data_IF_656668636843
#
_entry.id   IF_656668636843
#
_cell.length_a   1.000
_cell.length_b   1.000
_cell.length_c   1.000
_cell.angle_alpha   90.00
_cell.angle_beta   90.00
_cell.angle_gamma   90.00
#
_symmetry.space_group_name_H-M   'P 1'
#
loop_
_entity.id
_entity.type
_entity.pdbx_description
1 polymer ?
#
# COMPACT_ATOMS: atom_id res chain seq x y z
N UNK A 1 35.69 51.09 9.52
CA UNK A 1 35.51 49.72 9.68
C UNK A 1 34.01 50.01 10.20
N UNK A 2 33.11 49.19 9.41
CA UNK A 2 31.80 49.25 9.64
C UNK A 2 31.22 47.44 9.92
N UNK A 3 31.20 47.04 10.58
CA UNK A 3 30.78 45.60 10.91
C UNK A 3 29.67 45.65 10.78
N UNK A 4 29.15 44.83 10.05
CA UNK A 4 27.87 44.56 9.08
C UNK A 4 27.00 43.19 9.97
N UNK A 5 26.65 43.56 10.91
CA UNK A 5 25.70 41.87 11.44
C UNK A 5 24.65 41.81 10.64
N UNK A 6 24.79 40.43 10.30
CA UNK A 6 23.69 39.41 9.28
C UNK A 6 23.11 38.76 10.14
N UNK A 7 22.11 39.22 11.02
CA UNK A 7 21.61 38.15 12.17
C UNK A 7 20.50 37.40 10.82
N UNK A 8 20.36 36.28 10.19
CA UNK A 8 19.70 35.63 9.88
C UNK A 8 19.44 34.30 10.86
N UNK A 9 18.29 34.77 11.41
CA UNK A 9 17.46 33.70 12.18
C UNK A 9 17.25 32.14 11.04
N UNK A 10 17.87 31.42 11.34
CA UNK A 10 17.07 30.16 10.37
C UNK A 10 16.00 30.02 11.61
N UNK A 11 15.02 30.25 11.03
CA UNK A 11 13.40 28.94 11.39
C UNK A 11 13.08 28.16 11.17
N UNK A 12 13.51 26.97 12.16
CA UNK A 12 13.60 25.64 11.79
C UNK A 12 12.11 25.64 11.86
N UNK A 13 11.15 25.21 10.12
CA UNK A 13 10.18 24.27 10.18
C UNK A 13 10.18 23.54 10.46
N UNK A 14 10.06 22.77 11.85
CA UNK A 14 9.73 21.62 12.88
C UNK A 14 8.21 21.69 12.37
N UNK A 15 7.71 21.51 11.34
CA UNK A 15 6.50 20.64 11.53
C UNK A 15 6.07 19.95 12.68
N UNK A 16 5.31 19.96 13.40
CA UNK A 16 4.75 19.50 14.92
C UNK A 16 4.16 18.23 14.41
N UNK A 17 4.39 16.92 13.92
CA UNK A 17 3.85 15.85 13.21
C UNK A 17 2.62 16.03 14.52
N UNK A 18 1.19 16.05 14.32
CA UNK A 18 0.06 15.94 15.09
C UNK A 18 0.00 14.21 15.71
N UNK A 19 0.31 14.19 16.88
CA UNK A 19 -0.45 12.78 17.54
C UNK A 19 -1.58 12.79 17.41
N UNK A 20 -2.07 11.57 16.57
CA UNK A 20 -3.25 11.41 16.24
C UNK A 20 -3.91 9.65 17.32
N UNK A 21 -4.68 9.58 18.18
CA UNK A 21 -4.80 8.30 18.88
C UNK A 21 -6.06 8.20 18.99
N UNK A 22 -6.81 6.62 18.80
CA UNK A 22 -7.63 6.41 18.76
C UNK A 22 -8.32 5.51 19.98
N UNK A 23 -9.70 5.13 20.11
CA UNK A 23 -10.13 4.59 21.54
C UNK A 23 -11.26 4.54 21.03
N UNK A 24 -12.02 3.62 21.67
CA UNK A 24 -13.65 2.51 21.30
C UNK A 24 -14.69 4.17 22.15
N UNK A 25 -15.37 4.18 21.47
CA UNK A 25 -16.26 5.04 21.84
C UNK A 25 -17.25 4.59 23.36
N UNK A 26 -17.29 5.22 23.98
CA UNK A 26 -18.81 4.68 25.47
C UNK A 26 -19.73 5.24 25.78
N UNK A 27 -20.68 5.09 26.33
CA UNK A 27 -22.30 5.38 26.31
C UNK A 27 -22.02 6.81 26.64
N UNK A 28 -21.13 7.79 27.18
CA UNK A 28 -21.33 9.13 27.49
C UNK A 28 -20.80 9.70 25.97
N UNK A 29 -20.16 9.03 25.00
CA UNK A 29 -20.27 9.54 23.39
C UNK A 29 -22.00 9.54 22.46
N UNK A 30 -22.29 8.85 23.08
CA UNK A 30 -23.68 8.66 22.59
C UNK A 30 -24.76 9.89 22.26
N UNK A 31 -24.43 10.91 23.46
CA UNK A 31 -25.38 12.05 23.00
C UNK A 31 -24.52 12.94 22.38
N UNK A 32 -22.88 13.03 22.51
CA UNK A 32 -22.53 14.16 21.02
C UNK A 32 -22.40 13.09 20.20
N UNK A 33 -22.46 12.10 19.73
CA UNK A 33 -22.57 11.75 18.28
C UNK A 33 -23.88 11.87 18.25
N UNK A 34 -25.12 11.67 18.66
CA UNK A 34 -26.30 11.91 18.03
C UNK A 34 -26.46 13.68 17.64
N UNK A 35 -25.95 14.28 18.11
CA UNK A 35 -26.07 15.91 18.19
C UNK A 35 -25.04 16.20 16.53
N UNK A 36 -24.12 15.48 16.59
CA UNK A 36 -23.90 15.86 15.41
C UNK A 36 -24.16 14.94 13.98
N UNK A 37 -24.31 14.24 14.38
CA UNK A 37 -25.74 13.71 13.20
C UNK A 37 -26.81 14.12 12.87
N UNK A 38 -27.39 14.55 13.88
CA UNK A 38 -28.70 16.10 14.28
C UNK A 38 -28.28 16.86 13.14
N UNK A 39 -27.17 17.51 13.69
CA UNK A 39 -26.59 18.49 13.14
C UNK A 39 -26.53 18.60 11.08
N UNK A 40 -25.66 17.83 11.06
CA UNK A 40 -25.33 17.18 9.60
C UNK A 40 -26.78 16.80 8.87
N UNK A 41 -27.48 16.24 9.28
CA UNK A 41 -28.88 16.36 8.76
C UNK A 41 -29.46 17.49 8.62
N UNK A 42 -29.68 18.52 9.63
CA UNK A 42 -30.34 19.70 9.56
C UNK A 42 -29.42 20.73 8.31
N UNK A 43 -28.47 20.22 7.85
CA UNK A 43 -27.41 21.06 6.93
C UNK A 43 -27.33 20.60 6.17
N UNK A 44 -28.01 19.89 5.30
CA UNK A 44 -27.37 19.26 4.15
C UNK A 44 -28.81 18.23 3.71
N UNK A 45 -29.77 17.47 4.78
CA UNK A 45 -31.00 17.30 4.86
C UNK A 45 -32.12 18.52 4.09
N UNK A 46 -33.29 17.96 3.02
CA UNK A 46 -34.02 18.80 2.83
C UNK A 46 -35.07 18.29 3.42
N UNK A 47 -35.70 18.58 5.35
CA UNK A 47 -36.66 18.37 6.41
C UNK A 47 -37.65 17.70 5.93
N UNK A 48 -38.24 18.76 5.16
CA UNK A 48 -39.70 18.48 4.20
C UNK A 48 -39.81 17.48 3.33
N UNK A 49 -39.01 16.74 2.93
CA UNK A 49 -39.03 15.52 2.54
C UNK A 49 -39.04 14.16 3.37
N UNK A 50 -38.83 14.48 4.48
CA UNK A 50 -38.24 13.22 5.37
C UNK A 50 -39.43 13.32 6.57
N UNK A 51 -39.48 12.00 7.25
CA UNK A 51 -40.20 12.08 8.65
C UNK A 51 -39.12 12.11 9.80
N UNK A 52 -38.97 13.50 10.03
CA UNK A 52 -37.48 13.98 10.44
C UNK A 52 -37.81 13.16 12.31
N UNK A 53 -38.93 12.93 12.68
CA UNK A 53 -38.85 12.28 14.56
C UNK A 53 -38.58 10.83 14.07
N UNK A 54 -39.12 10.46 12.94
CA UNK A 54 -38.65 9.04 12.60
C UNK A 54 -37.28 8.95 12.78
N UNK A 55 -36.79 9.51 11.35
CA UNK A 55 -35.12 9.12 11.41
C UNK A 55 -34.35 9.20 12.68
N UNK A 56 -34.42 10.47 13.36
CA UNK A 56 -33.75 10.67 14.36
C UNK A 56 -34.26 9.97 15.42
N UNK A 57 -35.22 9.10 15.87
CA UNK A 57 -35.49 8.19 16.41
C UNK A 57 -35.13 7.19 15.98
N UNK A 58 -34.79 6.95 14.75
CA UNK A 58 -33.76 6.01 14.13
C UNK A 58 -32.14 5.75 14.49
N UNK A 59 -31.55 7.10 13.80
CA UNK A 59 -30.15 7.21 14.18
C UNK A 59 -29.96 6.85 16.01
N UNK A 60 -30.52 7.76 16.44
CA UNK A 60 -30.15 7.42 18.18
C UNK A 60 -30.09 5.56 18.50
N UNK A 61 -31.32 5.02 17.89
CA UNK A 61 -31.64 3.58 18.59
C UNK A 61 -29.77 2.81 17.22
N UNK A 62 -29.85 3.32 16.57
CA UNK A 62 -28.33 2.96 15.42
C UNK A 62 -26.99 2.82 16.47
N UNK A 63 -26.94 4.64 17.28
CA UNK A 63 -25.95 4.80 18.12
C UNK A 63 -26.03 3.89 19.36
N UNK A 64 -27.09 3.90 19.80
CA UNK A 64 -26.99 3.26 21.11
C UNK A 64 -26.38 1.70 20.60
N UNK A 65 -27.29 0.96 19.50
CA UNK A 65 -27.32 -0.35 19.73
C UNK A 65 -25.35 -0.72 18.58
N UNK A 66 -24.66 0.02 18.28
CA UNK A 66 -23.63 0.23 17.36
C UNK A 66 -22.00 0.90 18.34
N UNK A 67 -22.47 1.55 19.74
CA UNK A 67 -21.82 2.45 20.23
C UNK A 67 -20.32 1.90 20.47
N UNK A 68 -20.22 0.69 20.73
CA UNK A 68 -18.84 -0.09 20.86
C UNK A 68 -18.34 0.01 19.49
N UNK A 69 -18.46 -0.37 18.18
CA UNK A 69 -17.99 0.11 16.88
C UNK A 69 -17.48 1.24 16.29
N UNK A 70 -17.73 2.40 17.60
CA UNK A 70 -17.72 3.76 16.97
C UNK A 70 -15.94 3.61 17.46
N UNK A 71 -15.30 4.53 17.14
CA UNK A 71 -13.98 5.20 17.79
C UNK A 71 -13.89 6.75 18.13
N UNK A 72 -13.51 6.68 18.69
CA UNK A 72 -12.88 8.37 19.35
C UNK A 72 -11.70 8.40 18.85
N UNK A 73 -11.66 9.89 17.84
CA UNK A 73 -10.29 10.04 17.64
C UNK A 73 -9.39 11.59 18.46
N UNK A 74 -8.14 11.32 18.65
CA UNK A 74 -7.42 12.30 19.74
C UNK A 74 -6.47 12.68 18.90
N UNK A 75 -6.36 14.43 18.95
CA UNK A 75 -5.40 15.07 18.74
C UNK A 75 -4.93 15.96 19.61
N UNK A 76 -3.15 15.17 19.85
CA UNK A 76 -2.56 16.00 20.65
C UNK A 76 -2.98 15.74 22.02
N UNK A 77 -3.81 14.08 22.12
CA UNK A 77 -4.73 14.00 23.74
C UNK A 77 -6.11 15.09 23.56
N UNK A 78 -6.75 15.91 22.84
CA UNK A 78 -7.97 16.43 22.92
C UNK A 78 -8.62 15.30 21.67
N UNK A 79 -9.79 15.31 22.33
CA UNK A 79 -10.86 15.31 21.82
C UNK A 79 -11.14 15.37 20.36
N UNK A 80 -10.94 14.91 18.87
CA UNK A 80 -11.15 15.90 17.59
C UNK A 80 -12.29 15.09 16.93
N UNK A 81 -12.63 14.05 17.20
CA UNK A 81 -13.81 13.43 16.18
C UNK A 81 -14.32 11.79 16.39
N UNK A 82 -15.26 11.58 16.11
CA UNK A 82 -15.60 10.38 15.99
C UNK A 82 -15.78 9.59 14.70
N UNK A 83 -15.61 8.31 14.08
CA UNK A 83 -15.89 7.34 13.09
C UNK A 83 -16.44 6.20 13.28
N UNK A 84 -17.26 5.47 12.31
CA UNK A 84 -17.77 4.46 12.47
C UNK A 84 -17.54 3.95 11.45
N UNK A 85 -16.95 2.43 11.67
CA UNK A 85 -16.08 1.91 10.49
C UNK A 85 -16.47 0.12 10.28
N UNK A 86 -17.21 -0.51 9.76
CA UNK A 86 -17.83 -1.57 9.91
C UNK A 86 -17.99 -2.63 9.06
N UNK A 87 -18.13 -3.78 9.29
CA UNK A 87 -18.72 -4.71 8.05
C UNK A 87 -19.92 -5.08 7.96
N UNK A 88 -21.03 -4.53 7.11
CA UNK A 88 -22.01 -5.30 7.01
C UNK A 88 -22.28 -6.85 6.65
N UNK A 89 -23.92 -6.51 6.50
CA UNK A 89 -24.70 -7.85 6.69
C UNK A 89 -23.87 -8.31 5.46
N UNK A 90 -23.95 -7.53 4.21
CA UNK A 90 -23.27 -8.22 2.88
C UNK A 90 -22.18 -8.58 2.64
N UNK A 91 -21.00 -8.39 3.74
CA UNK A 91 -19.66 -8.65 4.00
C UNK A 91 -19.07 -7.27 3.63
N UNK A 92 -19.36 -6.64 2.87
CA UNK A 92 -19.11 -5.01 2.63
C UNK A 92 -18.42 -4.48 4.03
N UNK A 93 -17.52 -3.64 3.36
CA UNK A 93 -16.90 -2.63 4.46
C UNK A 93 -17.61 -0.69 4.29
N UNK A 94 -18.00 -0.46 5.14
CA UNK A 94 -18.49 0.88 5.14
C UNK A 94 -18.35 1.68 6.00
N UNK A 95 -17.68 3.16 5.79
CA UNK A 95 -17.84 3.69 6.51
C UNK A 95 -19.11 5.05 6.70
N UNK A 96 -19.64 4.51 7.82
CA UNK A 96 -21.06 4.96 7.88
C UNK A 96 -21.35 6.75 8.53
N UNK A 97 -20.61 6.71 9.88
CA UNK A 97 -20.24 8.14 10.03
C UNK A 97 -18.83 8.56 10.31
N UNK A 98 -18.34 9.71 10.00
CA UNK A 98 -16.84 10.10 10.01
C UNK A 98 -17.31 12.03 10.50
N UNK A 99 -16.50 12.06 11.74
CA UNK A 99 -17.12 13.60 12.24
C UNK A 99 -15.36 14.10 12.78
N UNK A 100 -15.12 15.63 12.00
CA UNK A 100 -14.14 15.86 12.93
C UNK A 100 -15.01 17.27 13.26
N UNK A 101 -14.06 17.25 14.31
CA UNK A 101 -14.85 18.82 15.24
C UNK A 101 -14.00 19.99 14.71
N UNK A 102 -14.81 20.92 14.22
CA UNK A 102 -14.89 22.39 13.85
C UNK A 102 -13.53 22.88 14.08
N UNK A 103 -12.84 23.10 15.20
CA UNK A 103 -11.49 23.31 15.66
C UNK A 103 -10.30 22.57 15.08
N UNK A 104 -10.72 21.00 14.83
CA UNK A 104 -9.79 20.11 14.07
C UNK A 104 -9.75 19.68 12.79
N UNK A 105 -10.42 20.68 12.23
CA UNK A 105 -11.04 20.54 10.62
C UNK A 105 -9.85 21.41 9.96
N UNK A 106 -9.58 20.98 8.99
CA UNK A 106 -8.15 21.82 7.89
C UNK A 106 -6.85 21.07 8.23
N UNK A 107 -7.03 20.06 9.12
CA UNK A 107 -5.52 19.69 9.60
C UNK A 107 -5.14 18.48 9.02
N UNK A 108 -5.91 17.62 8.34
CA UNK A 108 -5.90 16.35 7.47
C UNK A 108 -6.57 15.25 8.32
N UNK A 109 -6.89 14.95 8.91
CA UNK A 109 -7.43 14.51 10.34
C UNK A 109 -8.66 13.81 9.67
N UNK A 110 -9.53 13.98 8.97
CA UNK A 110 -10.43 13.21 8.03
C UNK A 110 -9.63 12.41 7.38
N UNK A 111 -9.15 13.16 6.80
CA UNK A 111 -8.10 12.32 5.38
C UNK A 111 -6.91 10.75 6.13
N UNK A 112 -6.52 11.21 7.03
CA UNK A 112 -5.70 10.65 8.08
C UNK A 112 -6.62 9.06 8.51
N UNK A 113 -8.37 9.33 8.70
CA UNK A 113 -9.30 8.33 9.61
C UNK A 113 -9.33 7.37 8.02
N UNK A 114 -9.51 8.47 7.32
CA UNK A 114 -9.98 7.08 6.09
C UNK A 114 -9.15 6.31 5.27
N UNK A 115 -7.81 6.84 5.62
CA UNK A 115 -7.08 5.80 4.94
C UNK A 115 -6.60 4.95 5.80
N UNK A 116 -6.61 5.28 7.58
CA UNK A 116 -6.65 4.24 8.59
C UNK A 116 -7.72 3.04 7.86
N UNK A 117 -9.01 3.10 7.68
CA UNK A 117 -9.90 2.60 7.00
C UNK A 117 -9.61 1.48 5.86
N UNK A 118 -9.26 2.49 5.07
CA UNK A 118 -8.81 1.44 3.75
C UNK A 118 -7.07 1.17 4.37
N UNK A 119 -7.06 1.14 5.24
CA UNK A 119 -5.57 0.30 5.48
C UNK A 119 -5.54 -0.63 5.99
N UNK A 120 -7.13 -1.43 7.02
CA UNK A 120 -7.44 -2.02 7.77
C UNK A 120 -8.11 -3.23 6.67
N UNK A 121 -8.13 -3.12 5.64
CA UNK A 121 -9.02 -4.17 4.76
C UNK A 121 -8.56 -3.94 3.12
N UNK A 122 -8.35 -4.98 2.39
CA UNK A 122 -8.33 -5.37 1.15
C UNK A 122 -9.53 -5.08 0.40
N UNK A 123 -10.69 -5.25 1.09
CA UNK A 123 -11.86 -5.47 0.68
C UNK A 123 -12.27 -4.01 0.39
N UNK A 124 -12.92 -3.98 -0.83
CA UNK A 124 -13.80 -2.28 -1.36
C UNK A 124 -14.69 -1.69 -0.31
N UNK A 125 -14.65 -0.24 -0.04
CA UNK A 125 -15.27 0.46 1.12
C UNK A 125 -16.33 1.03 0.66
N UNK A 126 -17.59 1.27 0.95
CA UNK A 126 -18.14 1.82 0.53
C UNK A 126 -18.67 3.26 1.71
N UNK A 127 -18.96 4.47 1.39
CA UNK A 127 -19.94 5.23 2.34
C UNK A 127 -21.05 5.83 1.33
N UNK A 128 -21.75 6.55 1.91
CA UNK A 128 -22.98 7.83 1.69
C UNK A 128 -22.27 8.99 2.61
N UNK A 129 -22.47 10.19 1.45
CA UNK A 129 -22.64 11.11 1.37
C UNK A 129 -22.95 11.87 0.85
N UNK A 130 -23.80 13.42 1.84
CA UNK A 130 -24.73 14.17 0.97
C UNK A 130 -24.47 15.08 0.09
N UNK A 131 -25.00 15.58 -1.10
CA UNK A 131 -24.14 16.08 -2.52
C UNK A 131 -23.48 17.08 -2.19
N UNK A 132 -24.88 18.18 -1.14
CA UNK A 132 -24.56 19.45 -0.58
C UNK A 132 -23.46 19.38 0.32
N UNK A 133 -22.47 18.58 0.79
CA UNK A 133 -21.38 18.05 1.62
C UNK A 133 -20.39 18.21 0.05
N UNK A 134 -20.14 19.37 -0.09
CA UNK A 134 -19.02 19.56 -1.16
C UNK A 134 -17.72 18.89 -0.86
N UNK A 135 -17.42 19.49 0.52
CA UNK A 135 -16.35 19.47 1.28
C UNK A 135 -16.09 18.05 1.14
N UNK A 136 -16.59 17.10 1.78
CA UNK A 136 -16.55 15.90 1.90
C UNK A 136 -16.93 15.01 0.64
N UNK A 137 -17.55 14.94 -0.02
CA UNK A 137 -17.45 14.62 -0.93
C UNK A 137 -15.95 14.72 -2.23
N UNK A 138 -15.24 16.29 -1.77
CA UNK A 138 -14.01 16.38 -2.26
C UNK A 138 -13.18 15.95 -1.81
N UNK A 139 -12.99 15.36 -0.23
CA UNK A 139 -12.10 14.39 0.26
C UNK A 139 -12.65 13.35 -0.02
N UNK A 140 -13.08 12.67 -0.27
CA UNK A 140 -13.18 11.49 -0.56
C UNK A 140 -13.06 11.20 -1.79
N UNK A 141 -13.58 12.01 -2.82
CA UNK A 141 -12.79 11.55 -4.44
C UNK A 141 -11.08 12.25 -4.09
N UNK A 142 -10.67 12.44 -3.47
CA UNK A 142 -9.06 12.94 -3.57
C UNK A 142 -8.86 11.30 -2.85
N UNK A 143 -9.15 10.81 -1.68
CA UNK A 143 -8.64 9.55 -1.45
C UNK A 143 -9.56 8.21 -2.60
N UNK A 144 -10.12 8.59 -3.28
CA UNK A 144 -10.28 7.47 -4.08
C UNK A 144 -11.31 7.07 -4.51
N UNK A 145 -12.37 7.48 -3.89
CA UNK A 145 -13.99 6.99 -4.08
C UNK A 145 -14.17 7.91 -5.19
N UNK A 146 -15.40 7.29 -5.88
CA UNK A 146 -16.04 6.94 -7.10
C UNK A 146 -17.53 7.34 -6.49
N UNK A 147 -18.08 7.69 -7.14
CA UNK A 147 -19.35 7.81 -7.22
C UNK A 147 -20.35 6.57 -7.83
N UNK A 148 -21.20 6.18 -7.47
CA UNK A 148 -21.99 4.95 -7.73
C UNK A 148 -22.95 4.70 -8.04
N UNK A 149 -23.72 5.87 -7.50
CA UNK A 149 -25.51 5.87 -7.23
C UNK A 149 -25.75 7.29 -6.79
N UNK A 150 -26.96 7.31 -6.96
CA UNK A 150 -27.48 8.95 -6.17
C UNK A 150 -29.38 8.17 -5.79
N UNK A 151 -28.58 8.66 -4.07
CA UNK A 151 -30.10 8.04 -3.56
C UNK A 151 -30.82 9.46 -3.55
N UNK A 152 -32.09 10.09 -3.42
CA UNK A 152 -33.21 10.62 -3.70
C UNK A 152 -32.88 11.79 -3.86
N UNK A 153 -31.86 11.85 -4.71
CA UNK A 153 -31.16 13.32 -5.21
C UNK A 153 -30.57 14.39 -3.95
N UNK A 154 -29.98 13.24 -2.88
CA UNK A 154 -29.63 14.18 -1.60
C UNK A 154 -28.56 13.49 -1.23
N UNK A 155 -28.25 12.20 -1.44
CA UNK A 155 -26.92 11.31 -1.23
C UNK A 155 -26.50 11.11 -2.24
N UNK A 156 -25.23 10.74 -2.41
CA UNK A 156 -24.13 9.72 -2.76
C UNK A 156 -23.70 8.53 -2.03
N UNK A 157 -23.36 7.35 -3.15
CA UNK A 157 -23.10 6.29 -2.76
C UNK A 157 -22.11 6.45 -3.48
N UNK A 158 -20.66 6.27 -2.44
CA UNK A 158 -19.67 6.40 -2.81
C UNK A 158 -18.37 5.11 -2.55
N UNK A 159 -17.70 4.39 -3.11
CA UNK A 159 -17.23 3.29 -3.21
C UNK A 159 -15.84 3.74 -3.49
N UNK A 160 -14.85 2.65 -2.96
CA UNK A 160 -13.76 3.03 -3.07
C UNK A 160 -13.28 1.19 -3.22
N UNK A 161 -12.60 0.46 -4.46
CA UNK A 161 -12.11 -0.35 -4.60
C UNK A 161 -11.18 -1.03 -3.99
N UNK A 162 -10.49 0.15 -2.63
CA UNK A 162 -9.89 0.13 -1.91
C UNK A 162 -8.45 -0.95 -2.29
N UNK A 163 -8.26 -1.10 -4.12
CA UNK A 163 -6.97 -1.62 -4.30
C UNK A 163 -5.82 -1.09 -4.46
N UNK A 164 -5.03 -1.69 -3.37
CA UNK A 164 -3.67 -1.04 -3.08
C UNK A 164 -2.82 -0.87 -4.84
N UNK A 165 -2.32 0.40 -5.12
CA UNK A 165 -1.61 1.00 -6.19
C UNK A 165 -0.78 0.08 -6.78
N UNK A 166 0.19 -0.78 -5.77
CA UNK A 166 1.23 -1.00 -5.91
C UNK A 166 1.01 -2.70 -6.38
N UNK A 167 -0.49 -3.13 -6.53
CA UNK A 167 -0.97 -4.69 -6.91
C UNK A 167 -1.35 -4.67 -7.94
N UNK A 168 -1.05 -3.45 -9.15
CA UNK A 168 -1.73 -3.50 -10.52
C UNK A 168 -1.43 -5.00 -11.37
N UNK A 169 -0.37 -5.53 -10.78
CA UNK A 169 0.55 -6.80 -11.49
C UNK A 169 -0.18 -7.77 -11.75
N UNK A 170 -1.13 -7.85 -10.71
CA UNK A 170 -1.99 -8.98 -10.80
C UNK A 170 -3.70 -8.45 -11.87
N UNK A 171 -3.65 -7.62 -11.94
CA UNK A 171 -4.86 -7.63 -13.44
C UNK A 171 -3.88 -7.47 -14.57
N UNK A 172 -2.68 -7.53 -14.65
CA UNK A 172 -1.59 -7.29 -15.92
C UNK A 172 -1.48 -8.51 -15.79
N UNK A 173 -1.10 -9.29 -14.75
CA UNK A 173 -0.67 -11.06 -15.44
C UNK A 173 -2.07 -11.59 -15.91
N UNK A 174 -3.46 -11.45 -15.58
CA UNK A 174 -4.46 -11.60 -15.21
C UNK A 174 -4.87 -11.93 -17.24
N UNK A 175 -4.31 -10.47 -17.93
CA UNK A 175 -4.69 -9.81 -18.98
C UNK A 175 -3.89 -11.09 -20.05
N UNK A 176 -2.31 -10.57 -19.71
CA UNK A 176 -1.50 -11.58 -20.24
C UNK A 176 -2.14 -13.29 -20.75
N UNK A 177 -2.71 -13.88 -19.14
CA UNK A 177 -2.56 -15.36 -19.45
C UNK A 177 -4.25 -15.49 -20.24
N UNK A 178 -5.03 -14.58 -20.36
CA UNK A 178 -6.45 -14.56 -20.79
C UNK A 178 -6.06 -14.79 -22.38
N UNK A 179 -4.80 -13.86 -22.27
CA UNK A 179 -4.37 -14.24 -24.41
C UNK A 179 -3.53 -15.11 -24.47
N UNK A 180 -3.42 -16.06 -23.37
CA UNK A 180 -2.40 -17.59 -23.94
C UNK A 180 -0.98 -17.11 -23.50
N UNK A 181 -0.28 -15.89 -23.04
CA UNK A 181 1.10 -15.62 -23.11
C UNK A 181 1.54 -14.63 -21.70
N UNK A 182 2.56 -15.90 -21.42
CA UNK A 182 3.03 -14.90 -20.17
C UNK A 182 3.97 -13.27 -20.16
N UNK A 183 3.66 -12.67 -19.04
CA UNK A 183 4.14 -11.13 -19.40
C UNK A 183 5.58 -11.00 -18.92
N UNK A 184 6.23 -12.04 -18.62
CA UNK A 184 7.79 -11.88 -18.09
C UNK A 184 8.49 -13.23 -19.39
N UNK A 185 9.85 -12.40 -19.78
CA UNK A 185 10.64 -13.21 -20.57
C UNK A 185 10.70 -14.81 -19.57
N UNK A 186 11.29 -15.48 -20.49
CA UNK A 186 11.76 -16.89 -19.84
C UNK A 186 12.93 -17.07 -19.53
N UNK A 187 14.02 -16.23 -19.68
CA UNK A 187 15.07 -15.78 -19.23
C UNK A 187 15.56 -15.30 -17.68
N UNK A 188 16.23 -16.18 -16.89
CA UNK A 188 16.26 -15.53 -15.59
C UNK A 188 17.55 -14.83 -15.30
N UNK A 189 17.72 -13.73 -14.54
CA UNK A 189 18.25 -12.86 -13.63
C UNK A 189 19.53 -13.60 -13.80
N UNK A 190 20.55 -13.31 -14.39
CA UNK A 190 21.81 -13.97 -13.72
C UNK A 190 22.44 -13.77 -12.25
N UNK A 191 21.86 -12.48 -11.84
CA UNK A 191 22.46 -11.66 -10.72
C UNK A 191 22.52 -12.31 -9.69
N UNK A 192 21.32 -13.27 -10.29
CA UNK A 192 20.98 -14.11 -8.04
C UNK A 192 21.47 -15.29 -8.55
N UNK A 193 21.83 -15.73 -9.21
CA UNK A 193 22.74 -17.01 -9.43
C UNK A 193 24.63 -16.74 -8.97
N UNK A 194 24.84 -15.50 -9.65
CA UNK A 194 25.54 -14.63 -9.34
C UNK A 194 26.32 -13.96 -7.96
N UNK A 195 25.27 -14.21 -7.24
CA UNK A 195 25.62 -13.10 -5.99
C UNK A 195 25.14 -14.76 -4.74
N UNK A 196 24.35 -15.59 -5.39
CA UNK A 196 24.45 -17.05 -4.70
C UNK A 196 25.53 -17.37 -4.37
N UNK A 197 26.39 -17.75 -5.92
CA UNK A 197 27.93 -18.17 -6.20
C UNK A 197 29.07 -17.60 -4.89
N UNK A 198 28.64 -16.30 -5.64
CA UNK A 198 29.87 -14.99 -4.72
C UNK A 198 29.60 -15.03 -3.02
N UNK A 199 28.77 -15.46 -2.94
CA UNK A 199 28.67 -15.35 -1.31
C UNK A 199 28.45 -16.41 -0.36
N UNK A 200 28.73 -17.85 -1.55
CA UNK A 200 28.93 -19.10 -0.84
C UNK A 200 27.43 -19.29 -0.21
N UNK A 201 26.21 -19.09 -0.65
CA UNK A 201 25.04 -19.30 -0.18
C UNK A 201 24.42 -20.65 -0.58
N UNK A 202 24.88 -21.74 0.82
CA UNK A 202 24.79 -23.45 0.41
C UNK A 202 23.19 -23.86 0.18
N UNK A 203 23.19 -24.88 -0.47
CA UNK A 203 22.02 -25.73 -0.30
C UNK A 203 20.88 -25.59 0.19
N UNK A 204 21.71 -25.77 1.40
CA UNK A 204 20.70 -26.40 3.00
C UNK A 204 20.31 -24.83 3.33
N UNK A 205 20.50 -23.78 2.89
CA UNK A 205 20.17 -22.26 3.50
C UNK A 205 18.48 -22.16 2.99
N UNK A 206 18.06 -22.19 3.86
CA UNK A 206 16.56 -21.04 3.42
C UNK A 206 16.75 -19.93 2.89
N UNK A 207 15.87 -20.35 1.55
CA UNK A 207 15.91 -18.57 0.67
C UNK A 207 14.60 -18.11 0.79
N UNK A 208 14.58 -16.95 0.26
CA UNK A 208 13.30 -16.14 -0.11
C UNK A 208 13.39 -15.27 -1.23
N UNK A 209 12.83 -15.86 -2.05
CA UNK A 209 12.26 -14.76 -2.81
C UNK A 209 10.98 -13.82 -2.54
N UNK A 210 11.30 -12.73 -2.96
CA UNK A 210 10.09 -11.42 -2.46
C UNK A 210 9.72 -11.19 -4.11
N UNK A 211 8.13 -10.89 -4.82
CA UNK A 211 7.92 -10.41 -6.11
C UNK A 211 8.38 -11.89 -6.98
N UNK A 212 8.02 -12.62 -6.80
CA UNK A 212 8.61 -13.72 -7.82
C UNK A 212 7.89 -13.63 -9.50
N UNK A 213 7.28 -13.21 -9.58
CA UNK A 213 6.45 -12.83 -10.45
C UNK A 213 5.33 -14.44 -11.59
N UNK A 214 6.13 -14.58 -12.45
CA UNK A 214 5.66 -16.16 -13.16
C UNK A 214 6.70 -16.88 -12.86
N UNK A 215 7.70 -16.82 -11.83
CA UNK A 215 8.80 -17.46 -11.53
C UNK A 215 9.77 -17.79 -11.89
N UNK A 216 10.11 -17.36 -13.10
CA UNK A 216 11.61 -16.89 -14.14
C UNK A 216 12.56 -17.12 -13.10
N UNK A 217 13.26 -16.56 -12.23
CA UNK A 217 14.14 -16.01 -11.63
C UNK A 217 14.29 -17.52 -10.09
N UNK A 218 12.73 -17.75 -9.83
CA UNK A 218 12.70 -18.91 -8.97
C UNK A 218 13.42 -20.46 -9.65
N UNK A 219 12.72 -20.47 -10.91
CA UNK A 219 12.92 -21.83 -11.83
C UNK A 219 14.17 -22.05 -11.44
N UNK A 220 15.34 -20.93 -11.82
CA UNK A 220 16.59 -21.18 -12.13
C UNK A 220 17.19 -21.79 -10.51
N UNK A 221 17.03 -21.13 -9.47
CA UNK A 221 17.57 -21.28 -8.34
C UNK A 221 16.60 -22.49 -7.48
N UNK A 222 15.52 -23.21 -7.93
CA UNK A 222 15.30 -24.24 -7.89
C UNK A 222 15.58 -25.54 -8.68
N UNK A 223 15.88 -25.16 -9.59
CA UNK A 223 16.64 -26.24 -10.49
C UNK A 223 18.07 -26.87 -9.80
N UNK A 224 18.63 -25.46 -9.83
CA UNK A 224 19.93 -25.28 -8.85
C UNK A 224 20.13 -26.22 -7.66
N UNK A 225 18.28 -26.79 -7.05
CA UNK A 225 18.58 -27.54 -5.88
C UNK A 225 18.47 -26.72 -4.65
N UNK A 226 18.48 -25.29 -4.36
CA UNK A 226 18.46 -24.80 -3.67
C UNK A 226 17.10 -24.65 -2.92
N UNK A 227 17.06 -24.65 -1.19
CA UNK A 227 15.97 -24.77 -0.74
C UNK A 227 15.00 -22.83 -0.46
N UNK A 228 14.16 -23.08 -1.45
CA UNK A 228 13.68 -21.74 -2.47
C UNK A 228 12.34 -21.49 -1.29
N UNK A 229 11.78 -20.32 -0.65
CA UNK A 229 10.32 -20.11 -0.90
C UNK A 229 10.13 -18.96 -1.44
N UNK A 230 9.20 -19.21 -2.94
CA UNK A 230 9.02 -18.00 -3.98
C UNK A 230 7.57 -17.48 -3.35
N UNK A 231 7.75 -15.79 -3.07
CA UNK A 231 6.42 -15.39 -2.99
C UNK A 231 6.26 -14.37 -4.06
N UNK A 232 5.12 -13.87 -4.45
CA UNK A 232 4.27 -13.03 -4.82
C UNK A 232 3.23 -12.10 -4.51
N UNK A 233 2.74 -11.12 -4.06
CA UNK A 233 1.64 -10.45 -4.07
C UNK A 233 0.40 -10.71 -5.00
N UNK A 234 0.80 -11.04 -6.05
CA UNK A 234 -0.32 -11.79 -6.66
C UNK A 234 -0.73 -13.75 -6.91
N UNK A 235 -2.27 -13.50 -6.73
CA UNK A 235 -2.80 -14.75 -6.54
C UNK A 235 -2.67 -15.30 -8.09
N UNK A 236 -2.47 -14.64 -9.15
CA UNK A 236 -2.42 -14.89 -10.67
C UNK A 236 -1.10 -15.78 -10.66
N UNK A 237 -0.40 -14.87 -10.54
CA UNK A 237 1.34 -15.09 -10.75
C UNK A 237 1.57 -16.43 -10.04
N UNK A 238 0.87 -16.80 -8.99
CA UNK A 238 1.54 -18.20 -8.09
C UNK A 238 0.65 -19.04 -8.42
N UNK A 239 -0.64 -19.09 -9.09
CA UNK A 239 -1.15 -19.85 -9.90
C UNK A 239 -0.57 -20.28 -10.63
N UNK A 240 -0.32 -19.83 -11.79
CA UNK A 240 0.67 -19.65 -12.69
C UNK A 240 2.02 -20.63 -12.46
N UNK A 241 2.77 -19.96 -11.62
CA UNK A 241 3.77 -20.85 -10.93
C UNK A 241 3.45 -22.12 -10.85
N UNK A 242 2.52 -22.46 -10.33
CA UNK A 242 1.71 -23.48 -9.75
C UNK A 242 1.69 -24.73 -10.58
N UNK A 243 1.12 -23.94 -11.54
CA UNK A 243 0.78 -24.30 -13.27
C UNK A 243 1.91 -25.21 -13.93
N UNK A 244 2.91 -24.10 -13.87
CA UNK A 244 3.91 -24.71 -14.99
C UNK A 244 5.59 -25.33 -14.29
N UNK A 245 5.13 -25.59 -13.13
CA UNK A 245 6.25 -25.94 -12.38
C UNK A 245 5.68 -26.95 -10.78
N UNK A 246 4.66 -27.92 -11.10
CA UNK A 246 3.95 -28.70 -10.54
C UNK A 246 5.19 -29.37 -9.20
N UNK A 247 5.82 -29.81 -9.68
CA UNK A 247 6.89 -30.32 -9.14
C UNK A 247 7.58 -29.74 -7.44
N UNK A 248 7.34 -28.05 -7.76
CA UNK A 248 8.04 -26.92 -7.07
C UNK A 248 6.04 -26.68 -6.24
N UNK A 249 5.27 -27.01 -6.64
CA UNK A 249 4.10 -26.54 -6.21
C UNK A 249 4.50 -25.67 -4.78
N UNK A 250 4.64 -26.58 -3.55
CA UNK A 250 5.23 -26.36 -1.91
C UNK A 250 5.63 -24.79 -1.86
N UNK A 251 6.70 -24.59 -2.52
CA UNK A 251 7.57 -23.87 -2.93
C UNK A 251 6.73 -22.28 -2.84
N UNK A 252 5.81 -22.15 -3.85
CA UNK A 252 4.87 -21.11 -3.97
C UNK A 252 4.43 -20.44 -3.14
N UNK A 253 3.91 -19.42 -2.46
CA UNK A 253 2.78 -18.56 -1.80
C UNK A 253 2.72 -17.42 -2.10
N UNK A 254 1.29 -17.00 -1.69
CA UNK A 254 0.91 -15.35 -2.19
C UNK A 254 2.11 -14.74 -0.31
N UNK A 255 1.99 -13.19 -0.71
CA UNK A 255 2.45 -12.72 0.08
C UNK A 255 2.65 -10.99 0.08
N UNK A 256 1.93 -10.39 0.20
CA UNK A 256 1.90 -8.90 0.43
C UNK A 256 2.85 -8.65 1.69
N UNK A 257 4.59 -8.67 1.19
CA UNK A 257 5.63 -8.22 1.93
C UNK A 257 5.85 -6.80 2.71
N UNK A 258 4.63 -6.02 2.47
CA UNK A 258 4.26 -4.79 2.98
C UNK A 258 3.00 -4.75 4.07
N UNK A 259 2.31 -5.72 4.43
CA UNK A 259 1.30 -6.01 5.29
C UNK A 259 1.47 -7.57 6.07
N UNK A 260 2.25 -8.60 5.15
CA UNK A 260 1.76 -9.74 6.28
C UNK A 260 3.27 -10.11 7.07
N UNK A 261 3.61 -11.05 7.51
CA UNK A 261 4.59 -11.53 8.62
C UNK A 261 4.87 -12.84 7.98
N UNK A 262 5.93 -13.27 8.47
CA UNK A 262 6.52 -14.54 8.37
C UNK A 262 6.87 -15.02 9.61
N UNK A 263 6.95 -16.13 9.92
CA UNK A 263 7.40 -16.74 11.65
C UNK A 263 9.05 -17.83 10.67
N UNK A 264 9.75 -17.12 10.02
CA UNK A 264 10.34 -17.50 10.13
C UNK A 264 11.76 -16.89 8.94
N UNK A 265 13.16 -16.48 9.49
CA UNK A 265 13.82 -16.59 9.25
C UNK A 265 15.37 -17.19 8.20
N UNK A 266 15.20 -16.24 7.05
CA UNK A 266 16.14 -16.42 6.18
C UNK A 266 17.25 -16.41 6.17
N UNK A 267 18.36 -17.23 5.44
CA UNK A 267 20.02 -17.29 5.08
C UNK A 267 20.37 -16.52 4.05
N UNK A 268 19.60 -16.17 3.49
CA UNK A 268 19.24 -15.32 1.95
C UNK A 268 18.30 -14.60 1.32
N UNK A 269 17.77 -13.33 1.01
CA UNK A 269 16.26 -12.83 0.49
C UNK A 269 16.73 -12.06 -0.53
N UNK A 270 15.97 -12.44 -2.03
CA UNK A 270 15.84 -11.34 -3.25
C UNK A 270 15.07 -11.10 -3.60
N UNK A 271 15.40 -9.85 -4.16
CA UNK A 271 14.01 -8.99 -4.64
C UNK A 271 14.38 -8.84 -6.15
N UNK A 272 13.85 -9.18 -7.41
CA UNK A 272 14.22 -8.68 -8.29
C UNK A 272 13.22 -7.83 -8.86
N UNK A 273 13.30 -6.69 -9.28
CA UNK A 273 12.70 -5.75 -9.85
C UNK A 273 11.43 -5.60 -9.08
N UNK A 274 11.22 -5.09 -8.03
CA UNK A 274 10.38 -5.29 -6.82
C UNK A 274 9.99 -3.93 -6.25
N UNK A 275 11.03 -3.32 -5.44
CA UNK A 275 10.89 -2.19 -4.78
C UNK A 275 10.79 -0.75 -5.52
N UNK A 276 10.52 -0.97 -6.75
CA UNK A 276 10.35 0.06 -7.76
C UNK A 276 8.50 0.24 -7.37
N UNK A 277 7.95 -0.67 -7.18
CA UNK A 277 6.72 -0.49 -7.65
C UNK A 277 6.24 0.25 -6.12
N UNK A 278 6.25 -0.12 -5.03
CA UNK A 278 5.87 0.87 -3.89
C UNK A 278 6.47 2.30 -4.10
N UNK A 279 5.88 2.96 -4.33
CA UNK A 279 6.25 4.87 -4.66
C UNK A 279 6.01 5.87 -3.18
N UNK A 280 5.36 4.95 -2.45
CA UNK A 280 5.46 5.98 -0.93
C UNK A 280 6.86 5.37 -0.27
N UNK A 281 7.11 6.81 0.78
CA UNK A 281 8.37 6.49 1.59
C UNK A 281 7.79 5.11 2.32
N UNK A 282 6.17 5.29 2.94
CA UNK A 282 5.93 4.40 4.29
C UNK A 282 6.37 3.04 3.78
N UNK A 283 5.74 3.03 2.33
CA UNK A 283 5.57 1.29 1.68
C UNK A 283 7.01 1.22 1.14
N UNK A 284 8.21 1.90 1.00
CA UNK A 284 9.48 1.44 1.03
C UNK A 284 10.06 0.94 2.20
N UNK A 285 9.67 1.85 3.46
CA UNK A 285 10.30 1.41 4.25
C UNK A 285 9.49 0.02 5.03
N UNK A 286 8.41 0.33 4.84
CA UNK A 286 7.85 -1.39 4.97
C UNK A 286 8.80 -2.29 4.39
N UNK A 287 8.75 -2.04 3.17
CA UNK A 287 9.26 -3.62 2.72
C UNK A 287 10.93 -3.86 3.02
N UNK A 288 11.80 -2.61 3.22
CA UNK A 288 13.32 -2.88 3.88
C UNK A 288 13.09 -2.96 5.32
N UNK A 289 11.86 -2.91 6.05
CA UNK A 289 11.83 -3.61 7.21
C UNK A 289 11.14 -5.08 7.11
N UNK A 290 10.51 -5.48 6.10
CA UNK A 290 10.15 -6.85 6.43
C UNK A 290 11.54 -7.88 6.56
N UNK A 291 12.14 -7.31 5.09
CA UNK A 291 13.68 -7.57 4.68
C UNK A 291 14.43 -8.01 6.02
N UNK A 292 14.35 -6.90 6.80
CA UNK A 292 15.31 -6.59 8.11
C UNK A 292 14.93 -7.41 9.17
N UNK A 293 13.43 -7.76 9.34
CA UNK A 293 12.93 -8.48 10.45
C UNK A 293 12.87 -10.29 10.00
N UNK A 294 12.58 -10.83 8.67
CA UNK A 294 13.14 -11.93 7.96
C UNK A 294 14.60 -12.67 7.76
N UNK A 295 15.34 -11.26 8.00
CA UNK A 295 16.97 -12.03 7.30
C UNK A 295 17.54 -12.65 8.82
N UNK A 296 18.20 -13.45 8.49
CA UNK A 296 19.03 -14.00 9.66
C UNK A 296 20.04 -13.27 10.46
N UNK A 297 20.44 -12.70 11.52
CA UNK A 297 21.68 -11.97 11.97
C UNK A 297 23.28 -12.08 10.73
N UNK A 298 23.62 -13.13 10.11
CA UNK A 298 24.33 -13.50 9.46
C UNK A 298 23.94 -13.08 8.03
N UNK A 299 22.92 -13.37 7.62
CA UNK A 299 22.17 -13.72 6.24
C UNK A 299 22.32 -12.02 5.79
N UNK A 300 21.80 -12.45 4.43
CA UNK A 300 21.92 -11.43 3.12
C UNK A 300 20.96 -11.72 2.38
N UNK A 301 20.66 -9.92 2.24
CA UNK A 301 19.84 -9.97 1.22
C UNK A 301 20.41 -8.96 -0.35
N UNK A 302 19.91 -9.89 -1.25
CA UNK A 302 19.80 -8.91 -2.82
C UNK A 302 18.40 -8.28 -3.33
N UNK A 303 18.48 -7.21 -3.59
CA UNK A 303 17.66 -6.13 -3.50
C UNK A 303 18.34 -5.54 -5.48
N UNK A 304 17.21 -5.62 -6.27
CA UNK A 304 17.35 -4.90 -7.78
C UNK A 304 16.22 -4.48 -8.16
N UNK A 305 16.29 -3.33 -8.24
CA UNK A 305 15.47 -2.30 -9.04
C UNK A 305 15.89 -1.26 -10.17
N UNK A 306 14.84 -0.83 -10.88
CA UNK A 306 14.79 -0.24 -11.66
C UNK A 306 15.81 1.43 -11.52
N UNK A 307 16.64 1.22 -12.85
CA UNK A 307 17.19 3.10 -12.30
C UNK A 307 18.81 2.48 -12.85
N UNK A 308 19.44 3.90 -13.29
CA UNK A 308 20.81 4.06 -13.44
C UNK A 308 21.92 4.24 -12.47
N UNK A 309 21.47 4.48 -11.18
CA UNK A 309 21.57 5.01 -9.99
C UNK A 309 21.65 6.65 -9.66
N UNK A 310 21.11 7.24 -10.41
CA UNK A 310 21.54 8.55 -10.46
C UNK A 310 20.46 9.53 -10.77
N UNK A 311 19.14 8.99 -11.72
CA UNK A 311 18.26 9.43 -11.77
C UNK A 311 16.85 9.32 -10.93
N UNK A 312 15.80 10.35 -10.76
CA UNK A 312 15.22 9.88 -9.30
C UNK A 312 13.47 10.29 -10.41
N UNK A 313 12.86 9.31 -10.01
CA UNK A 313 11.44 9.68 -10.64
C UNK A 313 10.20 9.08 -9.67
N UNK A 314 9.39 9.43 -9.83
CA UNK A 314 7.69 8.74 -9.10
C UNK A 314 6.73 9.05 -9.61
N UNK A 315 6.07 7.95 -10.03
CA UNK A 315 4.85 7.79 -10.76
C UNK A 315 3.46 8.33 -10.11
N UNK A 316 2.54 9.05 -10.47
CA UNK A 316 1.30 9.49 -9.99
C UNK A 316 0.59 7.94 -9.79
N UNK A 317 0.71 7.89 -8.17
CA UNK A 317 -0.26 5.90 -7.72
C UNK A 317 -2.28 6.41 -8.60
N UNK A 318 -2.47 7.17 -8.11
CA UNK A 318 -4.17 7.77 -8.84
C UNK A 318 -3.97 7.00 -10.00
N UNK A 319 -3.14 6.87 -11.14
CA UNK A 319 -2.73 6.50 -12.43
C UNK A 319 -2.73 5.26 -12.18
N UNK A 320 -2.08 4.31 -11.01
CA UNK A 320 -2.33 2.92 -11.60
C UNK A 320 -3.64 2.06 -11.87
N UNK A 321 -3.51 1.45 -12.43
CA UNK A 321 -4.76 0.53 -13.21
C UNK A 321 -5.44 1.46 -14.16
N UNK A 322 -5.03 2.43 -14.30
CA UNK A 322 -5.52 3.11 -15.64
C UNK A 322 -4.57 2.30 -17.02
N UNK A 323 -6.14 2.03 -18.02
CA UNK A 323 -5.63 0.93 -18.90
C UNK A 323 -4.54 1.76 -20.36
N UNK A 324 -3.57 1.45 -20.50
CA UNK A 324 -2.49 1.78 -21.39
C UNK A 324 -1.91 0.88 -22.17
N UNK A 325 -1.63 1.18 -23.32
CA UNK A 325 -0.85 -0.02 -24.54
C UNK A 325 0.82 0.28 -24.03
N UNK A 326 0.97 -1.19 -24.01
CA UNK A 326 2.41 -2.04 -24.00
C UNK A 326 2.81 -2.14 -25.11
N UNK A 327 3.77 -2.48 -25.33
CA UNK A 327 5.25 -3.54 -26.17
C UNK A 327 4.90 -4.69 -25.06
N UNK A 328 5.04 -5.72 -26.24
CA UNK A 328 5.31 -7.03 -25.64
C UNK A 328 5.69 -8.09 -26.19
N UNK A 329 6.38 -9.07 -26.21
CA UNK A 329 7.39 -10.16 -27.31
C UNK A 329 5.94 -10.75 -28.22
N UNK A 330 5.17 -10.60 -27.77
CA UNK A 330 3.33 -10.78 -28.63
C UNK A 330 2.72 -10.27 -29.18
N UNK A 331 3.60 -8.98 -29.08
CA UNK A 331 2.62 -8.02 -29.91
C UNK A 331 2.37 -6.49 -28.96
N UNK A 332 1.06 -5.52 -29.21
CA UNK A 332 0.83 -4.83 -28.69
C UNK A 332 -0.08 -5.23 -27.75
N UNK A 333 -0.30 -4.86 -26.32
CA UNK A 333 -1.43 -5.55 -25.89
C UNK A 333 -1.73 -4.18 -24.93
N UNK A 334 -3.12 -4.29 -24.55
CA UNK A 334 -3.86 -3.03 -23.78
C UNK A 334 -3.81 -4.13 -22.49
N UNK A 335 -2.79 -3.25 -21.42
CA UNK A 335 -2.39 -3.24 -20.11
C UNK A 335 -3.07 -2.32 -18.90
N UNK A 336 -3.17 -2.83 -17.72
CA UNK A 336 -3.19 -1.64 -16.37
C UNK A 336 -1.48 -1.13 -16.35
N UNK A 337 -1.76 0.12 -15.96
CA UNK A 337 -0.46 1.00 -15.68
C UNK A 337 -0.22 0.25 -14.35
N UNK A 338 0.90 0.44 -13.96
CA UNK A 338 1.63 -0.32 -12.75
C UNK A 338 2.99 1.19 -12.18
N UNK A 339 2.56 1.13 -10.61
CA UNK A 339 3.14 2.44 -10.02
C UNK A 339 4.62 2.15 -10.33
N UNK A 340 5.33 3.31 -10.47
CA UNK A 340 7.07 2.90 -10.27
C UNK A 340 7.55 4.05 -10.10
N UNK A 341 8.89 3.88 -8.79
CA UNK A 341 9.66 4.90 -8.52
C UNK A 341 10.87 4.68 -8.82
N UNK A 342 11.82 5.23 -9.76
CA UNK A 342 13.21 4.91 -9.46
C UNK A 342 13.92 6.13 -8.35
N UNK A 343 15.11 5.84 -7.81
CA UNK A 343 15.80 6.49 -6.80
C UNK A 343 17.18 6.20 -7.10
N UNK A 344 18.05 7.34 -6.76
CA UNK A 344 19.45 7.50 -7.03
C UNK A 344 20.21 6.19 -5.62
N UNK A 345 21.15 5.96 -6.33
CA UNK A 345 22.26 5.14 -5.45
C UNK A 345 22.01 5.41 -3.44
N UNK A 346 22.56 7.17 -3.73
CA UNK A 346 22.46 7.39 -2.66
C UNK A 346 20.99 7.44 -1.38
N UNK A 347 20.06 7.83 -2.46
CA UNK A 347 18.33 7.57 -1.46
C UNK A 347 18.41 6.47 -1.34
N UNK A 348 18.48 5.20 -2.29
CA UNK A 348 18.44 3.61 -1.95
C UNK A 348 19.28 3.81 -0.78
N UNK A 349 20.73 4.17 -0.52
CA UNK A 349 21.37 3.95 0.64
C UNK A 349 21.00 4.78 1.80
N UNK A 350 20.47 5.41 1.78
CA UNK A 350 19.43 6.66 3.04
C UNK A 350 18.29 5.64 3.41
N UNK A 351 17.60 5.35 2.10
CA UNK A 351 16.41 4.20 2.51
C UNK A 351 16.74 3.15 3.65
N UNK A 352 17.57 2.50 3.46
CA UNK A 352 18.76 1.29 3.74
C UNK A 352 19.01 1.06 4.98
N UNK A 353 19.59 2.40 5.28
CA UNK A 353 20.22 2.77 6.55
C UNK A 353 19.45 2.92 7.20
N UNK A 354 18.27 3.79 7.46
CA UNK A 354 17.09 4.46 7.97
C UNK A 354 16.11 2.67 8.48
N UNK A 355 16.59 1.35 8.00
CA UNK A 355 15.93 0.02 8.29
C UNK A 355 16.94 -0.46 8.66
N UNK A 356 17.93 -0.21 9.21
CA UNK A 356 19.07 -0.83 9.80
C UNK A 356 19.95 -1.47 8.67
N UNK A 357 19.99 -1.88 7.63
CA UNK A 357 20.33 -2.25 6.82
C UNK A 357 21.64 -1.89 6.17
N UNK A 358 22.99 -2.33 6.08
CA UNK A 358 24.04 -2.14 5.62
C UNK A 358 24.27 -2.58 4.09
N UNK A 359 24.88 -1.58 2.99
CA UNK A 359 25.00 -1.90 2.14
C UNK A 359 26.74 -2.52 1.99
N UNK A 360 26.61 -4.08 1.67
CA UNK A 360 27.96 -4.60 1.21
C UNK A 360 28.53 -4.61 -0.07
N UNK A 361 27.74 -3.96 -0.84
CA UNK A 361 28.05 -3.90 -2.59
C UNK A 361 27.01 -3.58 -3.54
N UNK A 362 27.48 -2.62 -4.28
CA UNK A 362 25.93 -2.28 -5.14
C UNK A 362 27.05 -1.88 -6.59
N UNK A 363 26.32 -2.05 -7.54
CA UNK A 363 26.03 -1.91 -9.13
C UNK A 363 25.08 -1.66 -9.60
N UNK A 364 25.09 -1.48 -11.26
CA UNK A 364 24.23 -1.63 -12.47
C UNK A 364 24.64 -3.39 -12.91
N UNK A 365 23.37 -3.77 -13.16
CA UNK A 365 22.79 -4.90 -13.54
C UNK A 365 22.43 -4.80 -15.33
N UNK A 366 22.50 -5.18 -16.11
CA UNK A 366 21.78 -4.87 -17.92
C UNK A 366 20.90 -6.87 -17.46
N UNK A 367 20.68 -7.43 -16.54
CA UNK A 367 20.53 -9.17 -16.77
C UNK A 367 18.87 -8.91 -16.57
N UNK A 368 18.06 -8.43 -16.92
CA UNK A 368 16.31 -7.97 -17.30
C UNK A 368 16.67 -7.65 -18.87
N UNK A 369 16.20 -8.67 -19.77
CA UNK A 369 15.52 -8.33 -21.61
C UNK A 369 14.74 -6.88 -21.54
N UNK A 370 14.10 -6.79 -20.07
CA UNK A 370 12.66 -5.76 -20.19
C UNK A 370 13.26 -4.60 -19.56
N UNK A 371 14.69 -4.51 -19.30
CA UNK A 371 15.41 -3.50 -18.36
C UNK A 371 16.50 -2.84 -18.53
N UNK A 372 16.66 -1.45 -19.61
CA UNK A 372 18.16 -0.98 -19.98
C UNK A 372 19.06 -0.69 -18.76
N UNK A 373 18.70 -0.52 -17.66
CA UNK A 373 19.38 -0.64 -16.67
C UNK A 373 19.39 -1.25 -15.66
N UNK A 374 19.17 -1.89 -14.76
CA UNK A 374 18.80 -2.43 -13.30
C UNK A 374 19.71 -2.08 -12.34
N UNK A 375 19.64 -1.31 -11.39
CA UNK A 375 20.59 -1.37 -9.88
C UNK A 375 20.68 -2.37 -9.28
N UNK A 376 21.60 -3.00 -8.61
CA UNK A 376 21.41 -3.67 -7.30
C UNK A 376 22.21 -3.18 -6.22
N UNK A 377 21.85 -3.98 -4.92
CA UNK A 377 22.75 -3.57 -3.46
C UNK A 377 22.41 -5.38 -3.18
N UNK A 378 23.52 -5.81 -2.61
CA UNK A 378 23.73 -7.04 -1.11
C UNK A 378 23.72 -6.07 -0.33
N UNK A 379 22.78 -6.22 0.73
CA UNK A 379 22.48 -5.98 2.36
C UNK A 379 23.23 -6.96 3.11
N UNK A 380 23.15 -6.47 4.31
CA UNK A 380 23.02 -7.19 5.63
C UNK A 380 22.30 -6.67 6.93
N UNK A 381 22.23 -7.27 8.02
CA UNK A 381 21.90 -6.61 9.33
C UNK A 381 23.17 -5.35 9.75
N UNK A 382 22.90 -4.45 10.21
CA UNK A 382 23.81 -3.59 10.08
C UNK A 382 24.09 -4.20 12.67
#
# INVERSE_FOLDING_TARGET
MKTIDIGGGLESNERWLMNITYEKAKEEDIEPIYELCKQLIHDYEQLETIDYPKVMNWIRKKIENSIDEYTTVHANGEKAGYYHFYQNEDGQFEIDDLYVFPEFQNQGIGSTIVRKCCASTNAPIMLYVFIKNERAVSLYKRLGFKVTETIHNSRYIMKNENKKYYTAYEERYKTAHQNGVSWSSDQSSSIVMEIIQKYNIQHEHCLLEIGCGEGRDSKAVLDGGYNLMATDISNEAIAYCKKIMPEFDKNFSVLDCLSDNLDKLFDFIYAVAVVHMPVLDEDRNRFYQFIYNHLKPEGLALICTMGDGECEMKSDISKAFEIQKREHESGEMMVVGTSCRMVSFKTLGDELERSNLEVIEKGITSALPDFNSLMFVVVKKK
#
